data_IF_922308760885
#
_entry.id   IF_922308760885
#
_cell.length_a   1.000
_cell.length_b   1.000
_cell.length_c   1.000
_cell.angle_alpha   90.00
_cell.angle_beta   90.00
_cell.angle_gamma   90.00
#
_symmetry.space_group_name_H-M   'P 1'
#
loop_
_entity.id
_entity.type
_entity.pdbx_description
1 polymer ?
#
# COMPACT_ATOMS: atom_id res chain seq x y z
N UNK A 1 -5.58 30.39 -4.98
CA UNK A 1 -4.10 30.61 -5.52
C UNK A 1 -3.43 30.97 -4.26
N UNK A 2 -2.59 30.22 -3.80
CA UNK A 2 -1.99 30.08 -2.39
C UNK A 2 -0.78 31.52 -2.69
N UNK A 3 -1.08 32.43 -2.34
CA UNK A 3 0.08 33.51 -2.66
C UNK A 3 0.99 33.10 -1.35
N UNK A 4 2.24 32.23 -2.63
CA UNK A 4 3.44 32.30 -1.41
C UNK A 4 3.89 33.28 -0.86
N UNK A 5 3.72 33.64 0.18
CA UNK A 5 4.43 34.42 1.25
C UNK A 5 6.01 33.99 0.59
N UNK A 6 7.02 34.61 -0.19
CA UNK A 6 8.21 34.35 -0.76
C UNK A 6 8.51 35.36 0.78
N UNK A 7 9.17 34.93 1.54
CA UNK A 7 9.96 35.76 2.31
C UNK A 7 11.24 35.74 1.81
N UNK A 8 11.68 37.36 2.11
CA UNK A 8 12.90 37.23 1.29
C UNK A 8 14.00 36.84 1.13
N UNK A 9 14.52 36.27 2.52
CA UNK A 9 15.47 34.67 2.32
C UNK A 9 15.41 34.10 0.61
N UNK A 10 14.29 33.53 0.73
CA UNK A 10 14.35 32.56 -0.37
C UNK A 10 14.01 33.66 -1.91
N UNK A 11 13.64 34.61 -1.70
CA UNK A 11 13.34 35.70 -2.93
C UNK A 11 14.65 35.49 -4.05
N UNK A 12 15.77 35.92 -3.02
CA UNK A 12 17.04 36.24 -4.14
C UNK A 12 17.65 34.93 -4.64
N UNK A 13 17.45 33.96 -3.67
CA UNK A 13 17.89 32.42 -4.70
C UNK A 13 17.04 32.56 -6.13
N UNK A 14 15.75 32.14 -5.90
CA UNK A 14 14.99 32.34 -6.75
C UNK A 14 15.20 32.91 -7.84
N UNK A 15 15.22 34.36 -8.17
CA UNK A 15 15.63 35.27 -8.72
C UNK A 15 16.85 35.00 -9.71
N UNK A 16 17.94 34.98 -8.89
CA UNK A 16 19.04 34.33 -9.57
C UNK A 16 18.84 32.91 -10.24
N UNK A 17 18.29 31.95 -9.43
CA UNK A 17 17.61 30.80 -10.51
C UNK A 17 17.15 31.29 -11.97
N UNK A 18 16.49 31.88 -11.70
CA UNK A 18 15.32 32.23 -12.98
C UNK A 18 16.42 33.41 -14.19
N UNK A 19 16.98 34.11 -14.02
CA UNK A 19 17.61 34.90 -14.58
C UNK A 19 19.64 34.75 -14.60
N UNK A 20 19.80 33.59 -13.71
CA UNK A 20 21.22 32.89 -13.98
C UNK A 20 22.13 34.34 -13.83
N UNK A 21 22.40 35.30 -13.90
CA UNK A 21 23.32 36.58 -13.81
C UNK A 21 22.55 37.55 -13.52
N UNK A 22 22.61 38.38 -12.18
CA UNK A 22 22.06 39.72 -12.51
C UNK A 22 22.74 40.26 -11.17
N UNK A 23 23.13 41.91 -11.97
CA UNK A 23 23.30 43.00 -10.99
C UNK A 23 22.55 43.03 -9.89
N UNK A 24 23.37 43.44 -8.91
CA UNK A 24 23.03 43.84 -7.43
C UNK A 24 21.97 44.37 -7.36
N UNK A 25 22.18 45.93 -7.77
CA UNK A 25 21.21 46.69 -7.95
C UNK A 25 19.81 46.78 -8.92
N UNK A 26 20.05 45.57 -9.64
CA UNK A 26 18.72 45.07 -10.31
C UNK A 26 18.26 44.05 -9.63
N UNK A 27 18.40 43.37 -8.87
CA UNK A 27 18.02 43.08 -8.13
C UNK A 27 17.27 43.16 -6.78
N UNK A 28 18.49 44.18 -6.05
CA UNK A 28 17.43 44.95 -5.50
C UNK A 28 15.99 46.04 -5.56
N UNK A 29 16.47 46.44 -6.70
CA UNK A 29 15.08 46.78 -7.63
C UNK A 29 13.59 45.90 -7.20
N UNK A 30 14.42 44.47 -8.41
CA UNK A 30 13.13 43.75 -8.49
C UNK A 30 12.39 43.02 -7.05
N UNK A 31 13.60 43.28 -5.60
CA UNK A 31 12.98 42.30 -4.39
C UNK A 31 12.51 43.68 -3.77
N UNK A 32 11.93 45.16 -4.07
CA UNK A 32 11.91 46.24 -3.43
C UNK A 32 12.80 46.46 -1.74
N UNK A 33 14.01 45.94 -1.86
CA UNK A 33 15.12 45.71 -0.80
C UNK A 33 16.09 46.88 -1.13
N UNK A 34 16.73 47.21 0.62
CA UNK A 34 17.57 48.23 0.25
C UNK A 34 18.94 47.62 -0.76
N UNK A 35 20.07 47.74 -0.74
CA UNK A 35 21.13 47.93 -1.83
C UNK A 35 22.58 46.49 -0.30
N UNK A 36 22.13 47.47 0.28
CA UNK A 36 22.95 46.90 2.01
C UNK A 36 22.55 44.91 2.60
N UNK A 37 21.48 45.50 2.82
CA UNK A 37 20.52 44.45 3.21
C UNK A 37 21.43 42.76 2.17
N UNK A 38 20.38 43.25 0.88
CA UNK A 38 20.76 42.26 0.10
C UNK A 38 22.21 41.92 -0.25
N UNK A 39 23.09 43.10 0.01
CA UNK A 39 24.52 42.37 0.06
C UNK A 39 25.10 41.83 1.54
N UNK A 40 24.34 42.00 2.44
CA UNK A 40 24.67 40.94 3.29
C UNK A 40 24.36 39.94 3.48
N UNK A 41 22.87 39.56 2.93
CA UNK A 41 22.13 38.63 2.61
C UNK A 41 22.74 37.60 1.18
N UNK A 42 23.26 38.39 0.19
CA UNK A 42 24.03 37.41 -0.21
C UNK A 42 25.26 37.02 0.14
N UNK A 43 25.99 37.75 1.01
CA UNK A 43 27.46 36.90 1.57
C UNK A 43 27.00 36.03 2.55
N UNK A 44 25.85 35.89 3.16
CA UNK A 44 25.20 34.41 3.95
C UNK A 44 25.25 33.36 2.74
N UNK A 45 24.49 33.83 1.37
CA UNK A 45 24.30 33.30 0.67
C UNK A 45 25.29 32.50 0.45
N UNK A 46 26.02 33.13 0.05
CA UNK A 46 28.22 33.01 -0.72
C UNK A 46 28.60 31.99 0.70
N UNK A 47 28.31 32.15 1.69
CA UNK A 47 29.18 31.33 2.79
C UNK A 47 28.48 29.67 2.58
N UNK A 48 26.98 29.86 2.02
CA UNK A 48 26.42 28.30 1.93
C UNK A 48 26.42 28.08 0.55
N UNK A 49 27.31 28.59 -0.37
CA UNK A 49 27.61 28.24 -1.56
C UNK A 49 26.45 27.85 -2.28
N UNK A 50 25.52 28.52 -1.98
CA UNK A 50 24.00 28.81 -2.55
C UNK A 50 24.09 29.75 -4.04
N UNK A 51 24.80 31.05 -3.50
CA UNK A 51 24.73 31.74 -4.42
C UNK A 51 26.62 32.10 -4.46
N UNK A 52 26.89 32.83 -5.90
CA UNK A 52 28.35 33.17 -6.27
C UNK A 52 28.32 34.89 -6.05
N UNK A 53 29.07 35.70 -5.25
CA UNK A 53 28.93 37.15 -5.74
C UNK A 53 30.55 36.95 -6.42
N UNK A 54 30.25 37.56 -7.87
CA UNK A 54 31.40 37.78 -8.60
C UNK A 54 31.53 39.63 -8.75
N UNK A 55 32.51 39.80 -8.61
CA UNK A 55 33.35 40.95 -7.74
C UNK A 55 34.06 41.62 -9.46
N UNK A 56 33.53 43.19 -9.72
CA UNK A 56 33.87 43.43 -10.74
C UNK A 56 34.79 44.82 -10.38
N UNK A 57 36.10 44.90 -11.20
CA UNK A 57 37.19 46.05 -10.81
C UNK A 57 36.61 47.33 -10.74
N UNK A 58 35.31 47.44 -11.37
CA UNK A 58 34.21 48.66 -11.77
C UNK A 58 32.97 48.60 -11.32
N UNK A 59 32.08 48.61 -10.51
CA UNK A 59 30.98 49.07 -10.72
C UNK A 59 30.12 47.95 -9.84
N UNK A 60 28.97 47.60 -10.09
CA UNK A 60 27.90 46.69 -9.50
C UNK A 60 28.51 45.10 -9.46
N UNK A 61 28.32 44.36 -7.94
CA UNK A 61 28.78 42.93 -7.96
C UNK A 61 27.59 42.39 -8.66
N UNK A 62 27.96 41.40 -9.46
CA UNK A 62 27.41 40.27 -10.18
C UNK A 62 26.68 39.17 -9.46
N UNK A 63 25.33 39.04 -9.29
CA UNK A 63 24.98 37.70 -8.24
C UNK A 63 24.88 36.43 -9.57
N UNK A 64 25.58 35.59 -9.26
CA UNK A 64 25.28 33.87 -10.25
C UNK A 64 25.03 33.29 -9.70
N UNK A 65 24.68 31.60 -10.18
CA UNK A 65 24.23 30.84 -9.35
C UNK A 65 25.37 29.89 -8.83
N UNK A 66 25.34 29.63 -7.33
CA UNK A 66 25.99 28.99 -6.61
C UNK A 66 25.64 27.34 -6.84
N UNK A 67 26.53 26.21 -6.30
CA UNK A 67 26.25 24.42 -6.51
C UNK A 67 25.31 24.47 -5.80
N UNK A 68 24.67 24.51 -4.91
CA UNK A 68 23.83 24.53 -3.95
C UNK A 68 22.42 25.46 -4.17
N UNK A 69 22.48 26.05 -5.20
CA UNK A 69 20.80 26.66 -5.39
C UNK A 69 19.98 26.01 -5.72
N UNK A 70 20.38 24.68 -5.71
CA UNK A 70 18.91 23.65 -5.91
C UNK A 70 18.59 22.88 -4.57
N UNK A 71 18.91 23.50 -3.51
CA UNK A 71 18.41 23.18 -2.10
C UNK A 71 17.35 23.96 -1.51
N UNK A 72 16.71 24.29 -2.54
CA UNK A 72 15.22 24.29 -2.74
C UNK A 72 14.24 23.17 -2.38
N UNK A 73 13.81 23.15 -1.19
CA UNK A 73 12.83 21.38 -1.02
C UNK A 73 12.22 21.12 -1.78
N UNK A 74 11.95 22.24 -2.29
CA UNK A 74 10.93 21.71 -4.27
C UNK A 74 11.59 20.96 -5.42
N UNK A 75 12.40 20.62 -4.99
CA UNK A 75 13.21 19.77 -6.18
C UNK A 75 13.07 18.14 -6.19
N UNK A 76 12.80 17.90 -5.23
CA UNK A 76 12.51 16.58 -4.92
C UNK A 76 10.96 16.05 -5.46
N UNK A 77 10.09 17.37 -5.88
CA UNK A 77 8.42 16.77 -6.39
C UNK A 77 9.09 16.99 -7.86
N UNK A 78 9.68 17.11 -9.10
CA UNK A 78 9.89 17.66 -10.25
C UNK A 78 10.63 16.34 -10.80
N UNK A 79 11.94 16.35 -10.19
CA UNK A 79 12.96 15.00 -10.79
C UNK A 79 11.84 13.62 -10.70
N UNK A 80 11.29 13.39 -9.20
CA UNK A 80 10.10 12.79 -9.54
C UNK A 80 9.30 12.21 -10.36
N UNK A 81 8.81 12.98 -11.04
CA UNK A 81 8.12 12.76 -12.11
C UNK A 81 8.43 12.90 -13.48
N UNK A 82 9.91 13.02 -14.41
CA UNK A 82 10.39 13.01 -15.22
C UNK A 82 11.41 12.05 -15.33
N UNK A 83 12.09 11.58 -14.04
CA UNK A 83 13.23 10.56 -13.65
C UNK A 83 12.16 8.95 -13.63
N UNK A 84 11.31 8.80 -13.37
CA UNK A 84 10.29 7.82 -13.50
C UNK A 84 10.28 7.05 -14.82
N UNK A 85 10.62 7.33 -15.96
CA UNK A 85 10.44 6.76 -17.01
C UNK A 85 11.70 6.33 -17.96
N UNK A 86 12.55 5.80 -16.89
CA UNK A 86 13.66 4.62 -17.28
C UNK A 86 13.60 3.30 -16.39
N UNK A 87 12.60 2.62 -17.04
CA UNK A 87 13.08 1.06 -17.34
C UNK A 87 13.25 0.31 -16.58
N UNK A 88 14.04 0.01 -15.69
CA UNK A 88 14.81 -0.64 -14.91
C UNK A 88 14.51 -1.83 -13.49
N UNK A 89 13.23 -0.41 -13.22
CA UNK A 89 13.33 -0.78 -11.63
C UNK A 89 11.72 -1.40 -11.58
N UNK A 90 10.96 -1.05 -12.68
CA UNK A 90 9.58 -1.34 -12.64
C UNK A 90 9.41 -3.18 -13.34
N UNK A 91 10.53 -3.34 -13.80
CA UNK A 91 10.46 -4.88 -14.76
C UNK A 91 10.37 -5.76 -13.08
N UNK A 92 11.51 -5.28 -12.16
CA UNK A 92 11.72 -6.29 -11.01
C UNK A 92 10.89 -6.04 -9.88
N UNK A 93 10.02 -4.84 -10.03
CA UNK A 93 8.83 -4.85 -9.34
C UNK A 93 7.90 -5.76 -9.42
N UNK A 94 7.55 -6.08 -10.95
CA UNK A 94 6.57 -6.27 -11.68
C UNK A 94 6.63 -7.94 -11.72
N UNK A 95 8.12 -8.13 -11.54
CA UNK A 95 8.51 -10.13 -11.33
C UNK A 95 8.01 -10.26 -9.90
N UNK A 96 8.61 -9.53 -8.79
CA UNK A 96 8.08 -9.69 -7.58
C UNK A 96 6.54 -9.73 -7.74
N UNK A 97 6.24 -8.82 -7.99
CA UNK A 97 4.54 -8.56 -7.61
C UNK A 97 3.89 -9.86 -7.98
N UNK A 98 4.13 -10.84 -9.75
CA UNK A 98 3.98 -11.68 -10.29
C UNK A 98 3.81 -12.95 -9.41
N UNK A 99 5.20 -13.04 -9.14
CA UNK A 99 5.40 -14.44 -7.84
C UNK A 99 4.54 -14.15 -7.09
N UNK A 100 4.22 -12.88 -6.57
CA UNK A 100 3.39 -12.76 -4.97
C UNK A 100 2.31 -13.04 -5.13
N UNK A 101 1.67 -12.57 -6.75
CA UNK A 101 0.53 -13.03 -6.80
C UNK A 101 0.01 -14.54 -7.32
N UNK A 102 1.23 -15.15 -8.01
CA UNK A 102 0.87 -16.64 -8.16
C UNK A 102 0.86 -17.13 -6.75
N UNK A 103 1.53 -16.69 -6.03
CA UNK A 103 1.78 -17.46 -4.28
C UNK A 103 0.40 -17.25 -3.90
N UNK A 104 -0.03 -15.81 -4.01
CA UNK A 104 -1.19 -15.47 -3.12
C UNK A 104 -2.36 -16.91 -3.74
N UNK A 105 -2.26 -16.77 -5.35
CA UNK A 105 -3.49 -17.57 -5.94
C UNK A 105 -2.94 -19.31 -5.85
N UNK A 106 -2.03 -19.73 -5.81
CA UNK A 106 -1.83 -20.43 -5.22
C UNK A 106 -2.37 -21.37 -3.85
N UNK A 107 -2.10 -20.51 -2.78
CA UNK A 107 -2.34 -20.43 -1.56
C UNK A 107 -3.71 -20.19 -1.64
N UNK A 108 -5.26 -19.40 -1.88
CA UNK A 108 -6.21 -19.78 -2.30
C UNK A 108 -6.75 -21.15 -2.99
N UNK A 109 -6.22 -21.48 -3.74
CA UNK A 109 -6.55 -22.68 -4.67
C UNK A 109 -6.39 -23.98 -3.28
N UNK A 110 -5.15 -23.93 -3.05
CA UNK A 110 -4.77 -25.51 -1.87
C UNK A 110 -6.12 -25.03 -0.51
N UNK A 111 -5.89 -23.95 0.13
CA UNK A 111 -6.89 -24.08 0.67
C UNK A 111 -8.66 -24.31 0.66
N UNK A 112 -8.91 -23.78 -0.91
CA UNK A 112 -9.94 -24.15 -0.97
C UNK A 112 -10.43 -26.00 -1.90
N UNK A 113 -9.04 -26.48 -1.61
CA UNK A 113 -9.26 -27.62 -2.20
C UNK A 113 -9.13 -28.72 -0.83
N UNK A 114 -8.62 -28.18 0.30
CA UNK A 114 -8.02 -28.77 1.83
C UNK A 114 -9.65 -28.56 1.99
N UNK A 115 -10.16 -27.41 2.09
CA UNK A 115 -11.75 -27.08 2.71
C UNK A 115 -13.10 -28.27 1.56
N UNK A 116 -12.66 -28.69 0.20
CA UNK A 116 -13.10 -29.22 0.05
C UNK A 116 -13.62 -30.74 0.34
N UNK A 117 -12.15 -31.36 0.55
CA UNK A 117 -11.58 -32.67 1.03
C UNK A 117 -12.56 -32.67 2.48
N UNK A 118 -12.62 -31.83 3.28
CA UNK A 118 -13.01 -32.17 4.80
C UNK A 118 -14.36 -31.59 4.52
N UNK A 119 -15.11 -31.19 3.71
CA UNK A 119 -16.46 -31.41 3.60
C UNK A 119 -16.88 -32.36 3.11
N UNK A 120 -16.51 -33.41 2.40
CA UNK A 120 -16.61 -34.41 1.69
C UNK A 120 -16.22 -35.49 2.61
N UNK A 121 -15.37 -35.87 3.42
CA UNK A 121 -15.22 -36.45 4.35
C UNK A 121 -16.36 -36.94 5.36
N UNK A 122 -16.19 -35.82 6.13
CA UNK A 122 -17.62 -35.31 6.70
C UNK A 122 -18.83 -35.75 6.54
N UNK A 123 -19.36 -35.45 5.41
CA UNK A 123 -20.08 -36.18 4.22
C UNK A 123 -20.90 -37.57 4.61
N UNK A 124 -19.73 -38.24 3.97
CA UNK A 124 -19.55 -39.65 4.14
C UNK A 124 -19.75 -40.27 5.52
N UNK A 125 -18.84 -39.31 6.69
CA UNK A 125 -19.27 -40.01 7.81
C UNK A 125 -20.79 -39.77 8.59
N UNK A 126 -21.60 -38.72 7.82
CA UNK A 126 -22.70 -38.18 8.38
C UNK A 126 -23.46 -39.31 8.01
N UNK A 127 -22.97 -39.33 6.49
CA UNK A 127 -24.25 -40.45 5.99
C UNK A 127 -24.60 -42.43 6.66
N UNK A 128 -22.88 -42.48 6.99
CA UNK A 128 -22.62 -44.10 7.86
C UNK A 128 -23.04 -44.00 9.00
N UNK A 129 -23.37 -42.81 9.49
CA UNK A 129 -24.03 -42.47 10.81
C UNK A 129 -25.32 -42.53 10.89
N UNK A 130 -26.09 -41.89 10.13
CA UNK A 130 -27.62 -42.37 9.35
C UNK A 130 -27.68 -42.93 9.40
N UNK A 131 -27.31 -44.01 8.44
CA UNK A 131 -27.70 -45.40 7.58
C UNK A 131 -27.49 -46.46 8.54
N UNK A 132 -26.70 -46.41 9.91
CA UNK A 132 -26.59 -47.24 11.27
C UNK A 132 -27.73 -47.12 11.96
N UNK A 133 -27.82 -45.64 12.10
CA UNK A 133 -29.08 -45.62 12.99
C UNK A 133 -30.31 -45.90 12.37
N UNK A 134 -30.68 -46.01 11.08
CA UNK A 134 -31.56 -46.49 10.76
C UNK A 134 -32.13 -47.81 10.65
N UNK A 135 -30.77 -49.02 10.66
CA UNK A 135 -30.60 -50.00 10.83
C UNK A 135 -30.74 -51.03 12.16
N UNK A 136 -30.51 -49.87 13.34
CA UNK A 136 -30.92 -49.89 15.04
C UNK A 136 -32.39 -50.23 14.76
N UNK A 137 -33.03 -48.81 14.54
CA UNK A 137 -34.02 -48.48 14.65
C UNK A 137 -35.06 -49.33 13.92
N UNK A 138 -34.93 -50.13 12.50
CA UNK A 138 -35.86 -51.52 12.43
C UNK A 138 -35.35 -52.59 12.84
N UNK A 139 -34.29 -52.92 13.80
CA UNK A 139 -34.35 -54.05 14.33
C UNK A 139 -34.78 -53.89 15.40
N UNK A 140 -35.28 -52.90 16.52
CA UNK A 140 -35.65 -52.96 17.13
C UNK A 140 -37.43 -53.09 17.11
N UNK A 141 -37.57 -52.38 15.95
CA UNK A 141 -38.85 -52.56 15.22
C UNK A 141 -39.39 -53.61 15.24
N UNK A 142 -38.32 -54.62 14.33
CA UNK A 142 -39.06 -56.07 14.18
C UNK A 142 -39.32 -56.73 15.29
N UNK A 143 -38.22 -56.32 16.29
CA UNK A 143 -38.43 -57.14 17.56
C UNK A 143 -39.13 -56.88 19.02
N UNK A 144 -39.89 -55.63 18.68
CA UNK A 144 -41.18 -55.30 19.10
C UNK A 144 -42.54 -55.93 18.54
N UNK A 145 -42.30 -55.95 17.59
CA UNK A 145 -43.20 -56.70 16.76
C UNK A 145 -43.24 -58.20 16.66
N UNK A 146 -42.16 -59.19 17.04
CA UNK A 146 -42.15 -60.68 17.59
C UNK A 146 -42.46 -60.62 19.05
N UNK A 147 -41.93 -59.65 19.43
CA UNK A 147 -42.72 -59.90 20.94
C UNK A 147 -44.23 -59.61 20.96
N UNK A 148 -45.11 -59.17 20.11
CA UNK A 148 -46.06 -58.55 20.70
C UNK A 148 -46.97 -59.50 19.69
N UNK A 149 -46.46 -60.32 18.94
CA UNK A 149 -46.69 -61.34 18.24
C UNK A 149 -46.63 -62.54 19.51
N UNK A 150 -45.84 -62.93 20.27
CA UNK A 150 -45.43 -64.42 20.88
C UNK A 150 -47.21 -63.57 22.21
N UNK A 151 -47.06 -62.44 22.31
CA UNK A 151 -48.35 -61.92 23.48
C UNK A 151 -49.70 -62.49 23.04
N UNK A 152 -49.68 -62.25 21.86
CA UNK A 152 -51.00 -62.36 21.29
C UNK A 152 -51.13 -64.25 20.99
N UNK A 153 -49.93 -64.84 20.71
CA UNK A 153 -50.42 -66.19 20.45
C UNK A 153 -50.50 -66.59 22.33
N UNK A 154 -49.65 -66.85 22.97
CA UNK A 154 -50.12 -66.58 24.42
C UNK A 154 -51.49 -66.54 25.09
N UNK A 155 -52.03 -65.53 24.02
CA UNK A 155 -53.29 -64.87 24.84
C UNK A 155 -53.96 -65.82 24.17
N UNK A 156 -53.86 -66.44 22.88
CA UNK A 156 -54.82 -66.95 22.25
C UNK A 156 -54.98 -68.53 22.84
N UNK A 157 -53.68 -69.13 23.26
CA UNK A 157 -53.51 -70.60 23.41
C UNK A 157 -54.22 -70.38 24.98
N UNK A 158 -54.10 -69.68 25.64
CA UNK A 158 -54.73 -69.38 27.00
C UNK A 158 -56.41 -69.38 27.16
N UNK A 159 -56.91 -68.99 25.83
CA UNK A 159 -58.60 -68.96 25.64
C UNK A 159 -58.86 -70.39 25.08
N UNK A 160 -58.58 -71.36 24.63
CA UNK A 160 -58.28 -72.31 24.06
C UNK A 160 -58.37 -73.44 24.69
N UNK A 161 -57.87 -73.42 26.57
CA UNK A 161 -57.87 -74.11 27.46
C UNK A 161 -58.94 -73.60 28.99
N UNK A 162 -59.87 -72.88 28.17
CA UNK A 162 -61.20 -72.54 29.25
C UNK A 162 -62.40 -73.36 28.41
#
# INVERSE_FOLDING_TARGET
MAEKITTGINALPDLVKKKGKIKLSVAAKLLDTDKKSLEELAKILEEQDIIKLEYTFTGDKILTAGKNINMSLEEEQEKTKKAVFSGERDEELNKVLGVIKKRIATKKRKGAIKGKAEIKDKRAEEKKAEEKRKGEAEDKRAEEKRAEEKRKGEAEDKRAEE
#
